data_IF_964755217404
#
_entry.id   IF_964755217404
#
_cell.length_a   1.000
_cell.length_b   1.000
_cell.length_c   1.000
_cell.angle_alpha   90.00
_cell.angle_beta   90.00
_cell.angle_gamma   90.00
#
_symmetry.space_group_name_H-M   'P 1'
#
loop_
_entity.id
_entity.type
_entity.pdbx_description
1 polymer ?
#
# COMPACT_ATOMS: atom_id res chain seq x y z
N UNK A 1 6.45 5.86 33.96
CA UNK A 1 6.85 4.83 33.23
C UNK A 1 6.14 4.55 31.90
N UNK A 2 6.01 4.87 30.75
CA UNK A 2 5.61 4.40 30.03
C UNK A 2 5.54 2.49 29.67
N UNK A 3 4.65 1.90 29.92
CA UNK A 3 4.88 0.70 29.82
C UNK A 3 5.35 0.83 28.07
N UNK A 4 6.63 -0.04 27.81
CA UNK A 4 7.17 -0.44 26.86
C UNK A 4 6.32 -1.36 26.28
N UNK A 5 5.21 -1.02 25.02
CA UNK A 5 4.81 -2.17 24.63
C UNK A 5 5.54 -3.16 23.78
N UNK A 6 5.53 -4.09 24.49
CA UNK A 6 6.83 -5.01 23.44
C UNK A 6 5.61 -5.86 22.29
N UNK A 7 6.41 -5.63 21.25
CA UNK A 7 6.75 -6.09 20.22
C UNK A 7 7.13 -7.50 20.55
N UNK A 8 6.36 -8.25 19.91
CA UNK A 8 6.70 -9.94 19.61
C UNK A 8 7.47 -10.85 18.62
N UNK A 9 7.98 -11.43 18.92
CA UNK A 9 8.99 -12.35 18.10
C UNK A 9 8.31 -12.05 16.51
N UNK A 10 9.32 -11.57 15.65
CA UNK A 10 8.87 -11.88 14.14
C UNK A 10 9.33 -13.39 13.64
N UNK A 11 8.23 -13.81 13.02
CA UNK A 11 7.90 -15.06 12.41
C UNK A 11 7.61 -14.98 10.80
N UNK A 12 8.13 -15.91 10.37
CA UNK A 12 7.89 -15.66 8.49
C UNK A 12 6.63 -16.93 8.52
N UNK A 13 5.64 -16.40 8.22
CA UNK A 13 4.25 -16.49 7.92
C UNK A 13 4.12 -17.14 6.64
N UNK A 14 5.24 -16.93 5.54
CA UNK A 14 5.18 -17.06 4.06
C UNK A 14 6.42 -16.77 3.30
N UNK A 15 7.06 -17.61 2.40
CA UNK A 15 7.76 -17.46 2.07
C UNK A 15 7.59 -18.18 0.47
N UNK A 16 8.83 -17.66 -0.38
CA UNK A 16 9.16 -18.00 -1.60
C UNK A 16 8.30 -17.22 -2.71
N UNK A 17 7.72 -16.01 -2.01
CA UNK A 17 6.99 -14.50 -3.25
C UNK A 17 7.99 -14.17 -4.14
N UNK A 18 7.70 -13.75 -5.35
CA UNK A 18 8.50 -12.82 -6.27
C UNK A 18 8.34 -11.89 -5.14
N UNK A 19 7.83 -10.63 -5.26
CA UNK A 19 7.85 -9.46 -5.00
C UNK A 19 6.31 -9.38 -4.50
N UNK A 20 5.55 -8.99 -2.96
CA UNK A 20 4.43 -8.83 -2.48
C UNK A 20 4.22 -6.78 -2.36
N UNK A 21 3.24 -7.10 -2.20
CA UNK A 21 3.09 -5.42 -2.42
C UNK A 21 1.31 -5.43 -1.66
N UNK A 22 1.15 -4.26 -1.29
CA UNK A 22 -0.66 -3.91 -1.10
C UNK A 22 -1.23 -4.80 -0.58
N UNK A 23 -0.63 -5.23 0.81
CA UNK A 23 -1.23 -5.46 1.63
C UNK A 23 -2.44 -5.69 2.37
N UNK A 24 -3.25 -6.05 2.59
CA UNK A 24 -5.16 -5.63 3.12
C UNK A 24 -5.23 -7.24 3.62
N UNK A 25 -6.08 -7.07 4.67
CA UNK A 25 -6.66 -8.00 6.15
C UNK A 25 -8.14 -8.42 5.76
N UNK A 26 -8.46 -9.17 5.18
CA UNK A 26 -9.91 -9.18 4.46
C UNK A 26 -10.27 -10.98 4.81
N UNK A 27 -11.66 -10.79 5.35
CA UNK A 27 -12.46 -12.32 5.32
C UNK A 27 -11.05 -13.05 5.86
N UNK A 28 -10.35 -12.44 6.89
CA UNK A 28 -9.69 -13.44 8.36
C UNK A 28 -8.72 -14.02 7.79
N UNK A 29 -7.68 -13.63 6.17
CA UNK A 29 -7.00 -13.96 5.88
C UNK A 29 -5.93 -12.61 5.12
N UNK A 30 -4.59 -12.63 5.06
CA UNK A 30 -3.58 -11.10 4.49
C UNK A 30 -4.24 -11.62 2.98
N UNK A 31 -4.35 -10.97 2.49
CA UNK A 31 -4.37 -10.76 0.79
C UNK A 31 -3.10 -9.99 0.13
N UNK A 32 -2.80 -10.70 -0.83
CA UNK A 32 -1.56 -8.97 -1.48
C UNK A 32 -1.36 -9.37 -2.67
N UNK A 33 -0.69 -8.60 -3.38
CA UNK A 33 -0.42 -8.53 -5.27
C UNK A 33 0.86 -9.20 -4.57
N UNK A 34 1.13 -10.66 -5.65
CA UNK A 34 2.66 -10.71 -5.85
C UNK A 34 3.06 -10.20 -7.49
N UNK A 35 3.89 -9.33 -7.57
CA UNK A 35 3.96 -8.45 -8.78
C UNK A 35 5.32 -9.84 -9.47
N UNK A 36 6.23 -10.84 -8.98
CA UNK A 36 6.81 -11.67 -9.56
C UNK A 36 6.31 -12.48 -10.47
N UNK A 37 5.12 -13.06 -9.68
CA UNK A 37 3.93 -14.04 -10.18
C UNK A 37 2.55 -13.84 -11.06
N UNK A 38 2.18 -12.44 -10.97
CA UNK A 38 1.13 -11.23 -11.43
C UNK A 38 0.21 -12.03 -10.78
N UNK A 39 0.07 -12.12 -9.44
CA UNK A 39 -0.84 -12.95 -8.88
C UNK A 39 -1.21 -12.13 -7.55
N UNK A 40 -2.93 -12.33 -7.37
CA UNK A 40 -3.61 -12.03 -5.82
C UNK A 40 -3.44 -12.96 -4.77
N UNK A 41 -2.49 -13.30 -3.46
CA UNK A 41 -2.76 -14.35 -3.11
C UNK A 41 -3.12 -13.87 -1.62
N UNK A 42 -4.21 -14.89 -0.72
CA UNK A 42 -4.52 -14.93 -0.12
C UNK A 42 -4.06 -15.88 0.88
N UNK A 43 -3.78 -15.45 2.57
CA UNK A 43 -2.25 -16.42 3.20
C UNK A 43 -3.59 -16.44 4.85
N UNK A 44 -3.75 -17.56 5.40
CA UNK A 44 -4.29 -17.54 6.32
C UNK A 44 -2.75 -17.64 7.73
N UNK A 45 -3.02 -17.48 8.93
CA UNK A 45 -2.52 -17.04 10.26
C UNK A 45 -1.57 -18.35 10.29
N UNK A 46 -1.87 -19.23 9.59
CA UNK A 46 -1.02 -20.81 9.67
C UNK A 46 -0.42 -20.76 8.33
N UNK A 47 -0.12 -19.90 7.68
CA UNK A 47 0.72 -19.91 6.61
C UNK A 47 0.48 -20.54 5.06
N UNK A 48 -1.10 -20.85 5.04
CA UNK A 48 -1.92 -21.74 4.05
C UNK A 48 -1.98 -20.72 2.93
N UNK A 49 -1.84 -20.43 1.87
CA UNK A 49 -1.97 -19.42 0.95
C UNK A 49 -2.55 -20.24 -0.20
N UNK A 50 -3.34 -19.28 -1.04
CA UNK A 50 -3.67 -19.85 -2.14
C UNK A 50 -3.80 -18.43 -3.19
N UNK A 51 -3.76 -18.91 -4.27
CA UNK A 51 -4.17 -17.66 -5.44
C UNK A 51 -5.55 -17.45 -6.05
N UNK A 52 -5.77 -16.51 -5.49
CA UNK A 52 -7.11 -16.23 -5.86
C UNK A 52 -7.79 -15.34 -7.14
N UNK A 53 -6.87 -14.57 -7.64
CA UNK A 53 -7.07 -13.98 -9.06
C UNK A 53 -5.99 -14.12 -9.72
N UNK A 54 -5.98 -12.91 -10.74
CA UNK A 54 -4.75 -13.09 -11.84
C UNK A 54 -4.48 -11.57 -11.29
N UNK A 55 -3.36 -11.09 -11.38
CA UNK A 55 -3.10 -9.56 -10.82
C UNK A 55 -3.39 -8.70 -12.53
N UNK A 56 -2.80 -7.57 -11.73
CA UNK A 56 -3.16 -6.36 -12.79
C UNK A 56 -2.34 -6.66 -14.06
N UNK A 57 -1.49 -7.11 -13.79
CA UNK A 57 0.09 -6.88 -15.11
C UNK A 57 1.63 -5.51 -14.97
N UNK A 58 2.04 -5.94 -15.48
CA UNK A 58 3.00 -4.90 -14.77
C UNK A 58 3.94 -4.97 -13.56
N UNK A 59 4.14 -4.01 -13.30
CA UNK A 59 5.04 -3.58 -11.87
C UNK A 59 3.79 -2.35 -11.18
N UNK A 60 3.63 -2.25 -9.93
CA UNK A 60 3.18 -1.47 -9.00
C UNK A 60 1.33 -1.43 -9.23
N UNK A 61 1.35 -2.64 -9.21
CA UNK A 61 -0.50 -3.07 -8.59
C UNK A 61 -0.85 -3.28 -7.49
N UNK A 62 -2.14 -2.94 -7.37
CA UNK A 62 -2.91 -3.35 -5.76
C UNK A 62 -4.23 -4.04 -5.98
N UNK A 63 -4.55 -4.60 -5.16
CA UNK A 63 -6.06 -4.94 -5.05
C UNK A 63 -6.83 -4.77 -3.62
N UNK A 64 -8.04 -4.32 -3.95
CA UNK A 64 -8.57 -3.58 -2.28
C UNK A 64 -10.56 -3.83 -3.03
N UNK A 65 -10.97 -4.00 -1.70
CA UNK A 65 -12.54 -4.15 -1.96
C UNK A 65 -13.35 -2.93 -1.95
N UNK A 66 -14.25 -2.85 -2.48
CA UNK A 66 -15.44 -2.45 -2.61
C UNK A 66 -16.82 -2.80 -1.00
N UNK A 67 -17.26 -1.61 -0.38
CA UNK A 67 -18.21 -2.36 0.36
C UNK A 67 -19.02 -2.90 0.27
N UNK A 68 -19.52 -3.43 -1.15
CA UNK A 68 -20.33 -4.64 -1.56
C UNK A 68 -19.58 -5.93 -1.69
N UNK A 69 -18.62 -6.06 -1.03
CA UNK A 69 -17.43 -7.08 -1.38
C UNK A 69 -17.07 -7.48 -2.77
N UNK A 70 -17.00 -6.42 -3.31
CA UNK A 70 -16.76 -7.06 -4.98
C UNK A 70 -15.00 -6.39 -4.86
N UNK A 71 -14.01 -7.20 -5.39
CA UNK A 71 -12.41 -6.87 -5.55
C UNK A 71 -12.08 -5.79 -6.72
N UNK A 72 -11.58 -4.87 -6.88
CA UNK A 72 -10.73 -3.76 -7.64
C UNK A 72 -9.46 -4.54 -7.37
N UNK A 73 -8.83 -4.02 -8.51
CA UNK A 73 -7.67 -4.05 -9.12
C UNK A 73 -7.19 -3.40 -9.65
N UNK A 74 -6.24 -2.31 -9.25
CA UNK A 74 -5.16 -1.47 -10.40
C UNK A 74 -4.35 -1.94 -11.27
N UNK A 75 -4.04 -1.08 -12.31
CA UNK A 75 -3.11 -1.46 -13.19
C UNK A 75 -3.07 -0.88 -14.54
N UNK A 76 -2.98 -1.53 -15.57
CA UNK A 76 -3.11 -0.42 -17.09
C UNK A 76 -4.15 0.19 -16.60
N UNK A 77 -5.80 -0.19 -16.07
CA UNK A 77 -6.94 0.46 -15.91
C UNK A 77 -7.07 0.20 -14.85
N UNK A 78 -7.79 0.41 -13.69
CA UNK A 78 -8.77 0.36 -12.50
C UNK A 78 -10.12 -0.60 -12.81
N UNK A 79 -9.71 -2.43 -12.64
CA UNK A 79 -10.84 -2.92 -13.19
C UNK A 79 -11.65 -3.64 -11.50
N UNK A 80 -12.68 -4.20 -11.93
CA UNK A 80 -13.72 -4.74 -11.09
C UNK A 80 -13.75 -6.17 -11.51
N UNK A 81 -13.56 -7.04 -10.40
CA UNK A 81 -13.97 -8.68 -10.70
C UNK A 81 -15.29 -8.69 -10.05
N UNK A 82 -16.43 -9.43 -11.16
CA UNK A 82 -17.57 -9.72 -11.18
C UNK A 82 -17.89 -11.19 -9.88
N UNK A 83 -18.70 -11.46 -9.29
CA UNK A 83 -19.18 -12.47 -8.97
C UNK A 83 -18.88 -14.06 -10.26
N UNK A 84 -19.25 -13.50 -10.82
CA UNK A 84 -19.05 -14.92 -11.90
C UNK A 84 -17.18 -14.90 -12.68
N UNK A 85 -16.95 -14.27 -11.89
CA UNK A 85 -14.97 -14.37 -12.14
C UNK A 85 -14.91 -13.38 -13.13
N UNK A 86 -15.58 -12.70 -13.64
CA UNK A 86 -15.60 -11.78 -15.24
C UNK A 86 -14.90 -10.27 -14.63
N UNK A 87 -13.93 -9.65 -15.07
CA UNK A 87 -13.61 -8.81 -14.86
C UNK A 87 -14.10 -7.25 -16.11
N UNK A 88 -14.75 -6.22 -15.50
CA UNK A 88 -15.48 -5.03 -15.85
C UNK A 88 -14.30 -4.07 -15.61
N UNK A 89 -14.19 -2.84 -16.40
CA UNK A 89 -13.75 -1.57 -15.56
C UNK A 89 -14.72 -0.90 -15.35
N UNK A 90 -13.99 -0.48 -13.79
CA UNK A 90 -14.72 0.37 -12.61
C UNK A 90 -14.80 1.82 -13.30
N UNK A 91 -13.84 2.33 -13.64
CA UNK A 91 -13.86 3.64 -13.80
C UNK A 91 -12.71 4.21 -15.40
N UNK A 92 -13.23 4.83 -15.95
CA UNK A 92 -12.48 5.27 -17.25
C UNK A 92 -11.84 6.25 -16.49
N UNK A 93 -10.14 6.35 -16.40
CA UNK A 93 -9.05 6.90 -15.74
C UNK A 93 -8.19 7.79 -16.90
N UNK A 94 -8.40 7.55 -18.27
CA UNK A 94 -7.46 7.86 -19.43
C UNK A 94 -7.14 9.05 -18.86
N UNK A 95 -8.29 10.10 -18.97
CA UNK A 95 -8.10 11.98 -18.97
C UNK A 95 -7.12 12.20 -17.90
N UNK A 96 -7.02 11.27 -16.66
CA UNK A 96 -6.36 11.73 -15.28
C UNK A 96 -4.50 11.56 -15.83
N UNK A 97 -4.65 10.41 -16.45
CA UNK A 97 -2.97 9.68 -16.65
C UNK A 97 -3.04 8.51 -17.55
N UNK A 98 -2.28 8.48 -18.72
CA UNK A 98 -1.93 8.11 -19.79
C UNK A 98 -0.98 6.83 -19.61
N UNK A 99 -0.86 6.95 -17.58
CA UNK A 99 -0.28 5.66 -16.92
C UNK A 99 -0.74 4.81 -16.73
N UNK A 100 -0.30 3.93 -16.14
CA UNK A 100 -0.96 2.60 -15.62
C UNK A 100 -1.54 3.18 -13.47
N UNK A 101 -2.03 3.00 -13.09
CA UNK A 101 -2.44 3.27 -11.86
C UNK A 101 -2.01 1.86 -10.56
N UNK A 102 -1.09 2.65 -9.21
CA UNK A 102 -0.55 1.36 -8.25
C UNK A 102 -1.50 1.39 -7.38
N UNK A 103 -1.15 2.11 -6.05
CA UNK A 103 -2.16 1.59 -4.72
C UNK A 103 -3.32 2.85 -5.07
N UNK A 104 -3.97 1.71 -4.45
CA UNK A 104 -5.72 2.61 -3.70
C UNK A 104 -6.32 2.26 -2.33
N UNK A 105 -6.67 3.50 -1.86
CA UNK A 105 -7.25 2.90 -0.55
C UNK A 105 -9.05 3.20 -1.09
N UNK A 106 -9.20 2.95 0.30
CA UNK A 106 -11.32 2.99 -0.16
C UNK A 106 -11.47 4.09 1.26
N UNK A 107 -12.43 4.84 0.92
CA UNK A 107 -13.05 6.00 2.11
C UNK A 107 -14.44 5.03 2.90
N UNK A 108 -14.91 5.07 4.44
CA UNK A 108 -16.28 4.60 4.52
C UNK A 108 -17.13 5.11 3.41
N UNK A 109 -17.58 6.14 2.79
CA UNK A 109 -18.45 6.44 1.56
C UNK A 109 -18.28 5.98 0.32
N UNK A 110 -17.20 4.95 0.15
CA UNK A 110 -17.09 3.84 -0.81
C UNK A 110 -16.37 4.59 -2.11
N UNK A 111 -15.69 6.17 -1.77
CA UNK A 111 -14.81 6.93 -2.59
C UNK A 111 -13.58 5.93 -2.95
N UNK A 112 -13.13 5.40 -3.80
CA UNK A 112 -11.87 5.15 -4.62
C UNK A 112 -10.52 6.23 -4.56
N UNK A 113 -9.79 6.21 -3.98
CA UNK A 113 -8.52 7.31 -4.24
C UNK A 113 -7.74 5.98 -5.02
N UNK A 114 -6.83 6.57 -5.52
CA UNK A 114 -6.31 5.70 -6.45
C UNK A 114 -4.90 6.31 -7.41
N UNK A 115 -3.36 6.47 -6.74
CA UNK A 115 -2.70 6.79 -7.03
C UNK A 115 -1.98 6.21 -8.76
N UNK A 116 -1.00 6.82 -9.33
CA UNK A 116 -0.66 6.84 -10.50
C UNK A 116 1.41 7.60 -9.88
N UNK A 117 2.46 6.80 -10.63
CA UNK A 117 3.60 7.58 -10.23
C UNK A 117 3.53 8.76 -11.71
N UNK A 118 2.69 8.62 -12.80
CA UNK A 118 2.38 9.41 -13.77
C UNK A 118 3.73 9.28 -15.05
N UNK A 119 4.21 8.84 -15.10
CA UNK A 119 5.86 8.15 -15.98
C UNK A 119 5.74 6.73 -16.31
N UNK A 120 6.44 6.68 -17.57
CA UNK A 120 7.26 5.30 -17.84
C UNK A 120 7.72 4.81 -16.50
N UNK A 121 7.65 3.42 -16.45
CA UNK A 121 8.66 2.91 -14.65
C UNK A 121 9.90 2.67 -15.85
N UNK A 122 9.92 2.59 -17.46
CA UNK A 122 11.40 2.55 -17.77
C UNK A 122 12.33 4.06 -17.68
N UNK A 123 11.55 4.80 -17.36
CA UNK A 123 11.98 5.87 -17.16
C UNK A 123 12.40 6.41 -15.65
N UNK A 124 12.08 5.45 -14.66
CA UNK A 124 12.84 5.12 -13.03
C UNK A 124 14.19 6.17 -12.74
N UNK A 125 14.86 5.77 -13.40
CA UNK A 125 16.01 6.15 -12.85
C UNK A 125 16.49 7.96 -13.62
N UNK A 126 15.81 8.16 -14.60
CA UNK A 126 16.09 9.82 -14.79
C UNK A 126 14.76 10.40 -13.73
N UNK A 127 13.48 10.08 -13.71
CA UNK A 127 12.61 10.72 -12.91
C UNK A 127 13.37 10.71 -11.55
N UNK A 128 13.91 9.98 -10.62
CA UNK A 128 14.19 9.57 -9.42
C UNK A 128 15.27 10.83 -9.38
N UNK A 129 16.05 11.03 -10.02
CA UNK A 129 17.26 11.98 -10.47
C UNK A 129 17.08 14.03 -10.36
N UNK A 130 15.56 13.48 -10.74
CA UNK A 130 15.63 15.31 -11.55
C UNK A 130 14.94 15.78 -10.72
N UNK A 131 14.64 15.53 -9.49
CA UNK A 131 13.77 15.92 -8.24
C UNK A 131 12.00 16.01 -8.75
N UNK A 132 11.90 16.00 -10.01
CA UNK A 132 10.12 15.65 -10.13
C UNK A 132 9.24 14.87 -9.32
N UNK A 133 7.68 15.54 -9.36
CA UNK A 133 7.22 14.91 -8.81
C UNK A 133 5.91 15.30 -9.77
N UNK A 134 5.68 14.31 -10.60
CA UNK A 134 4.83 13.80 -11.75
C UNK A 134 3.86 13.69 -10.81
N UNK A 135 3.83 12.20 -10.31
CA UNK A 135 2.66 11.63 -9.40
C UNK A 135 1.27 12.26 -9.18
N UNK A 136 0.19 11.40 -9.03
CA UNK A 136 -1.13 12.03 -8.91
C UNK A 136 -1.93 11.17 -8.20
N UNK A 137 -3.11 11.61 -7.73
CA UNK A 137 -4.26 10.61 -6.59
C UNK A 137 -5.73 11.47 -8.14
N UNK A 138 -6.13 10.06 -8.24
CA UNK A 138 -7.73 10.36 -8.75
C UNK A 138 -8.39 9.94 -7.92
N UNK A 139 -9.88 10.20 -7.52
CA UNK A 139 -11.05 10.04 -6.75
C UNK A 139 -11.92 9.25 -7.97
N UNK A 140 -12.39 8.22 -7.56
CA UNK A 140 -13.77 7.45 -8.07
C UNK A 140 -14.15 7.63 -6.99
N UNK A 141 -15.89 8.11 -7.62
CA UNK A 141 -16.95 8.15 -6.53
C UNK A 141 -17.88 6.40 -6.49
N UNK A 142 -18.59 6.10 -5.72
CA UNK A 142 -18.99 4.96 -5.76
C UNK A 142 -20.40 4.80 -7.39
N UNK A 143 -20.40 5.94 -7.95
CA UNK A 143 -21.28 5.64 -9.50
C UNK A 143 -20.02 5.80 -10.22
N UNK A 144 -18.87 5.58 -10.08
CA UNK A 144 -18.13 5.56 -10.89
C UNK A 144 -17.52 6.62 -11.92
N UNK A 145 -17.82 7.79 -11.56
CA UNK A 145 -17.31 9.10 -11.79
C UNK A 145 -15.70 9.00 -11.33
N UNK A 146 -15.27 9.73 -12.54
CA UNK A 146 -13.56 9.67 -12.02
C UNK A 146 -13.29 11.48 -12.31
N UNK A 147 -12.12 11.60 -11.39
CA UNK A 147 -11.29 12.87 -11.60
C UNK A 147 -10.26 12.90 -10.56
N UNK A 148 -9.32 13.87 -11.33
CA UNK A 148 -7.86 14.10 -10.36
C UNK A 148 -8.19 15.09 -9.08
N UNK A 149 -7.84 14.77 -7.81
CA UNK A 149 -7.88 15.35 -6.86
C UNK A 149 -6.53 15.58 -5.68
N UNK A 150 -5.51 14.69 -6.73
CA UNK A 150 -3.97 15.97 -6.53
C UNK A 150 -2.92 16.12 -7.31
N UNK A 151 -2.09 16.39 -7.08
CA UNK A 151 -0.69 16.58 -8.54
C UNK A 151 0.53 16.66 -7.71
N UNK A 152 1.41 16.79 -8.49
CA UNK A 152 2.70 16.99 -7.67
C UNK A 152 3.22 16.02 -6.45
N UNK A 153 2.52 14.75 -7.08
CA UNK A 153 3.50 13.78 -5.80
C UNK A 153 4.49 13.06 -6.40
N UNK A 154 5.50 13.04 -5.22
CA UNK A 154 6.65 12.41 -5.64
C UNK A 154 6.97 10.66 -5.42
N UNK A 155 6.52 10.38 -6.33
CA UNK A 155 6.32 8.89 -6.17
C UNK A 155 5.35 8.24 -4.77
N UNK A 156 3.77 9.05 -5.67
CA UNK A 156 3.04 8.22 -4.24
C UNK A 156 2.68 6.93 -4.48
N UNK A 157 3.10 6.18 -2.94
CA UNK A 157 2.66 4.70 -2.69
C UNK A 157 1.57 4.35 -2.18
N UNK A 158 2.07 3.92 -0.73
CA UNK A 158 0.53 3.68 0.15
C UNK A 158 0.00 4.53 0.35
N UNK A 159 -1.34 4.51 0.71
CA UNK A 159 -2.02 5.15 1.49
C UNK A 159 -3.05 4.98 2.54
N UNK A 160 -3.51 5.25 3.37
CA UNK A 160 -4.36 5.54 3.91
C UNK A 160 -5.59 6.44 4.22
N UNK A 161 -6.91 5.87 5.02
CA UNK A 161 -7.76 6.89 5.06
C UNK A 161 -8.25 6.84 6.89
N UNK A 162 -7.99 7.93 7.37
CA UNK A 162 -8.66 7.94 8.68
C UNK A 162 -10.05 7.43 8.70
N UNK A 163 -10.29 7.16 10.56
CA UNK A 163 -11.73 6.04 10.43
C UNK A 163 -12.52 7.32 10.63
N UNK A 164 -12.13 8.28 11.11
CA UNK A 164 -13.79 9.28 10.37
C UNK A 164 -13.83 10.18 8.98
N UNK A 165 -13.22 9.25 8.31
CA UNK A 165 -13.19 9.77 6.96
C UNK A 165 -12.62 11.20 6.75
N UNK A 166 -11.67 11.67 7.35
CA UNK A 166 -11.62 13.49 7.35
C UNK A 166 -10.08 13.46 6.89
N UNK A 167 -9.36 12.51 6.43
CA UNK A 167 -8.08 13.12 6.33
C UNK A 167 -7.37 11.69 5.49
N UNK A 168 -7.01 11.67 4.44
CA UNK A 168 -6.01 10.71 3.75
C UNK A 168 -4.79 11.26 3.91
N UNK A 169 -3.53 10.20 4.33
CA UNK A 169 -2.68 10.30 4.05
C UNK A 169 -1.80 9.50 3.14
N UNK A 170 -0.52 9.38 2.56
CA UNK A 170 -0.23 8.73 1.48
C UNK A 170 1.36 9.32 1.32
N UNK A 171 2.04 8.16 1.33
CA UNK A 171 3.37 8.37 1.64
C UNK A 171 4.33 8.62 0.28
N UNK A 172 5.08 9.54 0.48
CA UNK A 172 5.68 10.15 -1.17
C UNK A 172 7.53 9.58 -0.65
N UNK A 173 7.50 8.16 -1.63
CA UNK A 173 8.54 7.31 -1.33
C UNK A 173 9.92 8.29 -1.54
N UNK A 174 9.68 9.20 -3.03
CA UNK A 174 10.99 9.88 -3.47
C UNK A 174 11.18 11.20 -2.69
N UNK A 175 9.93 11.88 -2.05
CA UNK A 175 10.15 13.02 -1.17
C UNK A 175 10.81 12.64 0.23
N UNK A 176 10.70 11.48 0.16
CA UNK A 176 10.98 10.49 2.16
C UNK A 176 10.24 11.22 3.16
N UNK A 177 8.94 10.93 3.07
CA UNK A 177 7.54 12.19 3.63
C UNK A 177 6.32 10.91 3.32
N UNK A 178 5.48 11.24 4.68
CA UNK A 178 4.13 11.05 4.08
C UNK A 178 3.74 12.70 4.49
N UNK A 179 2.42 12.28 3.80
CA UNK A 179 1.88 13.71 3.09
C UNK A 179 0.30 13.47 3.78
N UNK A 180 -0.43 14.20 4.12
CA UNK A 180 -1.69 14.37 4.58
C UNK A 180 -2.43 15.25 4.06
N UNK A 181 -3.69 15.13 3.45
CA UNK A 181 -4.89 15.91 2.93
C UNK A 181 -6.24 15.73 3.54
N UNK A 182 -6.81 17.01 3.94
CA UNK A 182 -7.85 17.07 4.65
C UNK A 182 -9.64 16.39 3.25
N UNK A 183 -10.04 15.68 3.79
CA UNK A 183 -11.19 15.16 2.85
C UNK A 183 -12.50 15.62 2.88
N UNK A 184 -13.04 16.49 1.89
CA UNK A 184 -14.37 16.97 1.73
C UNK A 184 -15.38 15.94 1.66
N UNK A 185 -16.91 16.43 1.82
CA UNK A 185 -17.48 15.28 1.78
C UNK A 185 -17.91 15.28 0.32
N UNK A 186 -17.27 15.86 -0.57
CA UNK A 186 -17.76 15.40 -2.01
C UNK A 186 -16.33 14.11 -2.45
N UNK A 187 -14.95 14.09 -1.51
CA UNK A 187 -14.29 13.64 -1.33
C UNK A 187 -13.32 14.14 -1.92
N UNK A 188 -13.05 15.25 -2.02
CA UNK A 188 -12.37 16.25 -2.85
C UNK A 188 -11.05 16.57 -1.60
N UNK A 189 -9.57 16.41 -2.36
CA UNK A 189 -8.49 16.64 -0.83
C UNK A 189 -8.25 18.20 -1.01
N UNK A 190 -7.94 18.45 0.09
CA UNK A 190 -7.65 19.70 0.26
C UNK A 190 -6.37 19.99 1.40
N UNK A 191 -5.63 21.03 1.72
CA UNK A 191 -4.91 21.69 2.93
C UNK A 191 -4.09 20.77 2.78
N UNK A 192 -3.33 20.33 1.64
CA UNK A 192 -1.81 19.49 1.53
C UNK A 192 -0.97 19.98 2.82
N UNK A 193 0.01 19.34 3.50
CA UNK A 193 0.70 19.25 4.70
C UNK A 193 1.55 18.01 4.75
N UNK A 194 2.67 18.45 5.14
CA UNK A 194 3.70 17.20 5.35
C UNK A 194 3.11 16.26 6.84
N UNK A 195 2.90 15.32 7.01
CA UNK A 195 2.63 14.39 7.72
C UNK A 195 3.63 14.06 8.71
N UNK A 196 4.58 13.53 8.10
CA UNK A 196 6.00 13.10 9.21
C UNK A 196 6.98 13.24 7.97
N UNK A 197 8.28 13.38 8.52
CA UNK A 197 9.32 13.82 7.90
C UNK A 197 10.31 12.16 7.77
N UNK A 198 9.35 11.06 6.88
CA UNK A 198 10.24 9.74 7.14
C UNK A 198 9.54 9.14 6.02
N UNK A 199 10.47 8.07 5.40
CA UNK A 199 10.30 7.55 4.16
C UNK A 199 8.83 6.49 4.45
N UNK A 200 8.18 6.29 3.40
CA UNK A 200 7.32 5.21 3.61
C UNK A 200 7.13 4.88 2.22
N UNK A 201 6.76 3.14 2.06
CA UNK A 201 6.24 2.83 0.88
C UNK A 201 4.88 2.04 1.20
N UNK A 202 4.37 1.05 1.27
CA UNK A 202 2.98 0.54 1.51
C UNK A 202 2.73 0.65 3.58
N UNK A 203 1.86 1.32 3.92
CA UNK A 203 1.37 1.81 4.87
C UNK A 203 0.06 1.37 5.55
N UNK A 204 -0.23 1.53 6.76
CA UNK A 204 -1.22 1.50 7.22
C UNK A 204 -1.79 2.03 8.48
N UNK A 205 -2.34 2.25 9.45
CA UNK A 205 -3.14 2.65 10.45
C UNK A 205 -3.48 1.83 11.12
N UNK A 206 -2.88 2.40 12.75
CA UNK A 206 -3.58 1.58 14.08
C UNK A 206 -4.39 2.74 14.72
N UNK A 207 -4.90 2.31 15.97
CA UNK A 207 -6.22 2.67 16.74
C UNK A 207 -6.10 3.89 17.63
N UNK A 208 -4.64 4.29 17.25
CA UNK A 208 -4.27 5.29 18.10
C UNK A 208 -3.40 6.03 17.20
N UNK A 209 -4.00 6.15 16.26
CA UNK A 209 -3.84 7.07 14.69
C UNK A 209 -1.78 7.21 14.37
N UNK A 210 -1.53 6.30 14.90
CA UNK A 210 -0.01 6.55 14.57
C UNK A 210 -0.43 5.14 12.81
N UNK A 211 0.99 5.60 12.05
CA UNK A 211 1.11 4.99 10.62
C UNK A 211 1.98 3.80 11.00
N UNK A 212 2.23 2.64 10.88
CA UNK A 212 2.99 1.66 10.30
C UNK A 212 3.25 2.19 9.29
N UNK A 213 4.78 2.47 8.43
CA UNK A 213 5.27 2.42 7.49
C UNK A 213 6.85 1.24 7.00
N UNK A 214 7.32 1.32 6.11
CA UNK A 214 8.54 0.64 5.83
C UNK A 214 9.56 2.06 5.93
N UNK A 215 10.97 2.11 6.13
CA UNK A 215 11.73 2.98 5.48
C UNK A 215 13.03 1.86 4.57
N UNK A 216 12.90 2.30 3.14
CA UNK A 216 13.71 1.51 2.36
C UNK A 216 14.76 2.56 1.63
N UNK A 217 15.04 2.98 2.92
CA UNK A 217 16.52 3.89 2.18
C UNK A 217 17.56 3.27 2.05
N UNK A 218 18.45 3.52 0.95
CA UNK A 218 19.25 3.25 0.64
C UNK A 218 20.20 2.71 1.65
N UNK A 219 20.28 3.71 2.68
CA UNK A 219 21.65 3.81 3.64
C UNK A 219 20.86 3.63 5.34
N UNK A 220 19.51 3.10 5.15
CA UNK A 220 18.91 3.33 6.49
C UNK A 220 18.56 1.48 7.20
N UNK A 221 19.09 0.57 6.01
CA UNK A 221 18.45 -0.55 6.39
C UNK A 221 17.25 -1.25 5.95
N UNK A 222 16.91 -2.18 6.77
CA UNK A 222 15.11 -2.54 6.39
C UNK A 222 14.82 -2.87 7.77
N UNK A 223 13.83 -1.93 8.03
CA UNK A 223 13.14 -1.79 8.99
C UNK A 223 11.38 -1.23 8.66
N UNK A 224 10.72 -1.51 9.83
CA UNK A 224 9.15 -1.50 9.80
C UNK A 224 8.91 -0.64 11.01
N UNK A 225 8.18 0.82 10.65
CA UNK A 225 8.25 1.48 11.90
C UNK A 225 6.75 2.05 12.20
N UNK A 226 6.84 2.45 13.27
CA UNK A 226 5.32 3.01 14.08
C UNK A 226 5.70 3.93 14.29
N UNK A 227 4.76 5.30 13.31
CA UNK A 227 5.14 7.03 13.41
C UNK A 227 4.07 7.53 13.87
N UNK A 228 4.25 8.38 14.41
CA UNK A 228 3.06 9.32 14.93
C UNK A 228 3.31 10.59 13.83
N UNK A 229 1.72 11.31 13.95
CA UNK A 229 2.02 12.66 13.12
C UNK A 229 3.22 13.30 13.80
N UNK A 230 3.74 14.40 12.91
CA UNK A 230 5.29 15.20 13.14
C UNK A 230 6.61 14.51 13.08
N UNK A 231 6.21 12.99 13.35
CA UNK A 231 7.47 12.59 12.57
C UNK A 231 7.88 11.56 14.25
N UNK A 232 7.18 11.53 15.20
CA UNK A 232 7.61 10.94 16.24
C UNK A 232 8.01 8.83 16.38
N UNK A 233 8.96 8.78 16.37
CA UNK A 233 9.13 7.12 16.11
C UNK A 233 8.99 6.66 17.33
N UNK A 234 7.72 5.66 17.54
CA UNK A 234 7.42 5.12 18.59
C UNK A 234 7.67 3.52 18.59
N UNK A 235 7.83 2.76 17.51
CA UNK A 235 8.78 1.71 17.59
C UNK A 235 9.33 1.44 16.39
N UNK A 236 10.27 0.61 16.40
CA UNK A 236 11.03 -0.16 15.31
C UNK A 236 11.65 -1.48 14.93
N UNK A 237 11.32 -2.08 13.91
CA UNK A 237 11.59 -3.52 13.65
C UNK A 237 12.36 -3.89 12.79
N UNK A 238 14.01 -3.99 13.25
CA UNK A 238 14.84 -4.53 12.27
C UNK A 238 14.63 -5.56 11.45
N UNK A 239 14.73 -5.89 10.21
CA UNK A 239 14.39 -6.67 9.29
C UNK A 239 15.74 -7.21 8.53
N UNK A 240 15.60 -8.44 8.13
CA UNK A 240 16.62 -9.06 6.95
C UNK A 240 17.22 -8.27 5.91
N UNK A 241 15.71 -7.73 5.41
CA UNK A 241 15.87 -7.25 3.77
C UNK A 241 14.48 -6.01 3.91
N UNK A 242 14.75 -5.29 2.65
CA UNK A 242 13.75 -4.48 2.50
C UNK A 242 12.50 -4.60 2.82
N UNK A 243 11.34 -4.16 3.41
CA UNK A 243 9.82 -4.03 3.69
C UNK A 243 9.40 -3.07 2.95
N UNK A 244 8.77 -3.55 1.67
CA UNK A 244 7.81 -2.91 1.29
C UNK A 244 6.56 -2.07 1.16
N UNK A 245 5.75 -3.16 2.40
CA UNK A 245 4.16 -3.06 2.74
C UNK A 245 4.20 -3.38 3.92
N UNK A 246 3.35 -3.31 4.44
CA UNK A 246 2.46 -3.19 5.79
C UNK A 246 1.27 -3.29 6.23
N UNK A 247 0.64 -4.50 7.39
CA UNK A 247 -0.92 -4.39 7.18
C UNK A 247 -0.66 -5.21 8.60
N UNK A 248 -1.65 -4.27 9.66
CA UNK A 248 -2.88 -4.91 10.87
C UNK A 248 -3.62 -5.81 10.21
N UNK A 249 -3.62 -6.91 10.88
CA UNK A 249 -4.57 -7.64 10.87
C UNK A 249 -4.94 -8.82 12.10
N UNK A 250 -5.48 -10.19 12.10
CA UNK A 250 -5.70 -10.69 13.13
C UNK A 250 -6.68 -11.16 13.27
N UNK A 251 -7.54 -11.73 14.42
CA UNK A 251 -8.76 -11.93 15.09
C UNK A 251 -9.20 -10.87 15.53
N UNK A 252 -8.23 -10.43 16.48
CA UNK A 252 -7.65 -9.36 17.26
C UNK A 252 -7.43 -7.81 16.65
N UNK A 253 -7.06 -7.81 15.92
CA UNK A 253 -6.16 -6.61 15.01
C UNK A 253 -5.19 -6.56 15.11
N UNK A 254 -4.42 -7.37 15.77
CA UNK A 254 -2.87 -6.75 16.70
C UNK A 254 -1.71 -7.90 15.59
N UNK A 255 -2.28 -8.52 14.81
CA UNK A 255 -1.24 -8.89 14.18
C UNK A 255 -0.37 -7.83 12.80
N UNK A 256 0.37 -7.42 12.87
CA UNK A 256 1.95 -6.63 11.81
C UNK A 256 1.41 -7.68 10.85
N UNK A 257 1.63 -7.43 9.77
CA UNK A 257 2.07 -8.17 8.83
C UNK A 257 3.68 -7.25 7.91
N UNK A 258 4.26 -8.01 7.71
CA UNK A 258 5.18 -7.15 6.79
C UNK A 258 5.70 -7.65 5.78
N UNK A 259 5.56 -7.33 4.50
CA UNK A 259 5.93 -7.70 3.14
C UNK A 259 7.11 -7.38 2.97
N UNK A 260 8.47 -8.24 2.68
CA UNK A 260 9.58 -8.07 2.42
C UNK A 260 10.08 -8.95 1.38
N UNK A 261 11.01 -8.23 0.21
CA UNK A 261 11.84 -8.93 -0.48
C UNK A 261 13.29 -8.28 -0.56
N UNK A 262 13.79 -8.72 -1.59
CA UNK A 262 14.95 -8.51 -2.35
C UNK A 262 14.85 -7.59 -3.55
N UNK A 263 14.94 -5.79 -3.47
CA UNK A 263 14.91 -5.70 -4.95
C UNK A 263 16.26 -5.57 -5.79
N UNK A 264 16.04 -5.43 -6.78
CA UNK A 264 17.33 -6.07 -7.96
C UNK A 264 17.27 -4.71 -9.13
N UNK A 265 16.30 -3.85 -8.74
CA UNK A 265 16.28 -2.55 -9.70
C UNK A 265 15.55 -2.80 -10.58
N UNK A 266 14.91 -1.71 -11.51
CA UNK A 266 13.64 -1.65 -12.32
C UNK A 266 13.92 -2.52 -13.88
N UNK A 267 15.49 -2.65 -13.71
CA UNK A 267 15.92 -3.15 -15.36
C UNK A 267 15.78 -4.89 -14.96
N UNK A 268 15.72 -5.58 -13.86
CA UNK A 268 15.89 -6.88 -13.78
C UNK A 268 14.83 -7.02 -12.86
N UNK A 269 13.63 -6.44 -13.19
CA UNK A 269 12.40 -6.94 -12.57
C UNK A 269 11.87 -8.52 -12.29
N UNK A 270 12.20 -8.85 -13.74
CA UNK A 270 12.06 -10.74 -14.29
C UNK A 270 13.01 -11.35 -13.17
N UNK A 271 13.85 -10.66 -12.28
CA UNK A 271 14.51 -11.58 -11.33
C UNK A 271 13.87 -11.76 -10.34
N UNK A 272 12.92 -10.79 -10.23
CA UNK A 272 11.98 -10.78 -8.86
C UNK A 272 10.98 -12.82 -8.99
N UNK A 273 10.57 -12.77 -10.01
CA UNK A 273 10.01 -13.80 -10.55
C UNK A 273 10.90 -15.13 -10.34
N UNK A 274 12.47 -15.43 -10.31
CA UNK A 274 13.38 -16.08 -10.71
C UNK A 274 14.10 -16.15 -9.25
N UNK A 275 14.70 -15.21 -8.38
CA UNK A 275 15.35 -15.55 -6.97
C UNK A 275 13.89 -15.40 -6.32
N UNK A 276 12.82 -15.64 -6.07
CA UNK A 276 11.85 -15.54 -5.22
C UNK A 276 12.39 -15.40 -3.83
N UNK A 277 13.03 -14.42 -3.73
CA UNK A 277 13.29 -13.92 -2.36
C UNK A 277 12.45 -13.07 -1.90
N UNK A 278 10.71 -13.14 -1.77
CA UNK A 278 9.77 -12.39 -1.21
C UNK A 278 9.24 -13.16 -0.03
N UNK A 279 8.87 -12.47 1.44
CA UNK A 279 8.42 -13.28 2.15
C UNK A 279 7.15 -12.85 3.20
N UNK A 280 5.97 -13.28 3.44
CA UNK A 280 4.90 -12.59 4.49
C UNK A 280 5.66 -12.45 5.56
N UNK A 281 6.05 -11.51 7.13
CA UNK A 281 6.78 -12.16 8.33
C UNK A 281 5.31 -11.52 9.02
N UNK A 282 5.26 -11.65 10.17
CA UNK A 282 4.62 -11.63 10.81
C UNK A 282 4.84 -11.37 12.61
N UNK A 283 4.34 -9.94 13.49
CA UNK A 283 4.56 -9.73 14.93
C UNK A 283 3.36 -9.69 15.33
N UNK A 284 3.47 -10.04 16.89
CA UNK A 284 2.36 -9.59 17.39
C UNK A 284 2.71 -7.73 18.04
N UNK A 285 1.60 -7.16 18.29
CA UNK A 285 1.83 -5.36 18.36
C UNK A 285 0.67 -5.46 19.44
N UNK A 286 0.90 -4.11 20.37
CA UNK A 286 0.33 -3.98 21.21
C UNK A 286 -1.42 -3.05 20.85
N UNK A 287 -1.17 -2.50 19.97
CA UNK A 287 -1.89 -1.61 19.22
C UNK A 287 -2.88 -2.11 18.17
N UNK A 288 -4.04 -2.82 18.10
CA UNK A 288 -4.90 -2.73 16.63
C UNK A 288 -5.14 -2.04 15.67
N UNK A 289 -5.28 -2.11 14.53
CA UNK A 289 -5.61 -1.91 13.74
C UNK A 289 -6.56 -0.40 13.42
N UNK A 290 -6.89 0.51 12.44
CA UNK A 290 -7.59 1.36 13.19
C UNK A 290 -9.57 1.31 12.80
N UNK A 291 -9.78 -0.17 12.50
CA UNK A 291 -10.51 -0.74 12.23
C UNK A 291 -11.07 -0.26 10.53
N UNK A 292 -10.20 0.21 9.41
CA UNK A 292 -10.30 0.31 8.08
C UNK A 292 -8.95 0.06 7.45
N UNK A 293 -8.98 -0.02 6.20
CA UNK A 293 -7.76 -1.37 5.50
C UNK A 293 -6.57 0.36 5.14
#
# INVERSE_FOLDING_TARGET
>A
MPHESSIGETRVLLSGLGMGESPRWHDGRLWFSDWGTNEVVAVDLEGNAEVMAEGGGGSGWAANWLPDGRMLITGAELMRLEPDGSRVRHAELSSVSPYGWSEMTIDGRGNVYVNTINFDFADFHDVIGSGKAPGKIALVTPDGEAREVADGLAFPNGMVVTPDNATLIVAESFARRLTAFDIAADGTLSNRRMWANITGDGICMDAEDAVWCSDVGPDEGSVCLRVREGGEVLHRIELDRPCYACMLGGEDGRTLFMVVARWFGPDRIDELQRARTGQVLAARVAVPHAGWP
#
